data_IF_343942814965
#
_entry.id   IF_343942814965
#
_cell.length_a   1.000
_cell.length_b   1.000
_cell.length_c   1.000
_cell.angle_alpha   90.00
_cell.angle_beta   90.00
_cell.angle_gamma   90.00
#
_symmetry.space_group_name_H-M   'P 1'
#
loop_
_entity.id
_entity.type
_entity.pdbx_description
1 polymer ?
#
# COMPACT_ATOMS: atom_id res chain seq x y z
N UNK A 1 -8.48 13.96 1.54
CA UNK A 1 -9.15 12.69 2.28
C UNK A 1 -8.82 11.67 1.41
N UNK A 2 -8.19 10.59 2.28
CA UNK A 2 -7.91 9.20 1.18
C UNK A 2 -9.51 8.54 0.60
N UNK A 3 -9.31 8.29 -0.53
CA UNK A 3 -10.37 7.36 -1.26
C UNK A 3 -10.47 6.18 -0.22
N UNK A 4 -9.73 5.73 -0.30
CA UNK A 4 -9.56 4.22 0.64
C UNK A 4 -8.44 4.49 1.51
N UNK A 5 -9.41 3.55 2.45
CA UNK A 5 -8.47 3.44 4.17
C UNK A 5 -8.74 2.01 4.21
N UNK A 6 -7.71 2.01 4.90
CA UNK A 6 -7.89 -0.08 5.22
C UNK A 6 -6.26 -0.37 6.46
N UNK A 7 -6.33 -1.11 7.44
CA UNK A 7 -5.67 -1.25 7.91
C UNK A 7 -5.51 -3.28 8.35
N UNK A 8 -4.51 -3.93 8.50
CA UNK A 8 -4.53 -5.39 8.60
C UNK A 8 -3.30 -5.35 9.63
N UNK A 9 -3.84 -6.28 10.19
CA UNK A 9 -3.16 -6.69 11.64
C UNK A 9 -2.36 -8.01 11.19
N UNK A 10 -0.80 -7.68 11.72
CA UNK A 10 -0.33 -8.72 11.96
C UNK A 10 0.61 -9.48 13.16
N UNK A 11 1.83 -10.55 12.92
CA UNK A 11 2.08 -11.00 14.13
C UNK A 11 3.57 -10.58 14.28
N UNK A 12 4.41 -9.86 13.05
CA UNK A 12 5.78 -10.30 12.62
C UNK A 12 6.81 -8.58 13.22
N UNK A 13 5.99 -8.07 14.39
CA UNK A 13 6.58 -7.15 14.84
C UNK A 13 7.07 -5.97 13.63
N UNK A 14 7.50 -4.65 14.28
CA UNK A 14 8.19 -3.47 13.48
C UNK A 14 9.13 -3.78 12.19
N UNK A 15 10.18 -4.59 12.54
CA UNK A 15 11.35 -4.49 11.65
C UNK A 15 10.70 -5.41 10.72
N UNK A 16 10.30 -7.03 11.05
CA UNK A 16 9.72 -7.96 9.90
C UNK A 16 8.65 -7.45 9.01
N UNK A 17 7.70 -6.61 9.76
CA UNK A 17 6.41 -6.40 8.74
C UNK A 17 6.67 -4.79 7.88
N UNK A 18 7.52 -4.04 8.29
CA UNK A 18 8.54 -3.21 7.49
C UNK A 18 9.45 -3.63 6.39
N UNK A 19 10.00 -4.74 6.45
CA UNK A 19 11.13 -5.54 5.55
C UNK A 19 10.11 -5.96 4.31
N UNK A 20 8.82 -6.84 5.37
CA UNK A 20 7.62 -7.17 4.03
C UNK A 20 7.37 -6.66 3.19
N UNK A 21 6.36 -5.10 3.74
CA UNK A 21 6.24 -4.06 3.27
C UNK A 21 7.17 -3.44 2.04
N UNK A 22 8.34 -3.51 2.74
CA UNK A 22 9.29 -3.07 1.66
C UNK A 22 9.59 -3.65 0.05
N UNK A 23 9.37 -5.70 0.64
CA UNK A 23 9.66 -6.26 -0.62
C UNK A 23 8.29 -6.08 -1.40
N UNK A 24 6.77 -5.81 -0.88
CA UNK A 24 5.68 -6.01 -1.61
C UNK A 24 5.37 -4.30 -2.33
N UNK A 25 6.28 -3.68 -1.85
CA UNK A 25 6.39 -2.11 -2.51
C UNK A 25 7.18 -2.35 -3.58
N UNK A 26 8.76 -3.11 -3.40
CA UNK A 26 9.50 -3.03 -4.58
C UNK A 26 9.06 -3.47 -5.43
N UNK A 27 8.55 -5.23 -5.33
CA UNK A 27 8.03 -6.07 -6.40
C UNK A 27 7.05 -5.21 -6.87
N UNK A 28 6.22 -4.38 -6.61
CA UNK A 28 5.12 -4.06 -7.15
C UNK A 28 5.66 -3.36 -8.37
N UNK A 29 6.18 -1.93 -7.46
CA UNK A 29 6.75 -1.12 -8.37
C UNK A 29 7.70 -2.12 -9.94
N UNK A 30 8.31 -3.30 -9.88
CA UNK A 30 9.29 -4.33 -10.96
C UNK A 30 8.06 -4.16 -11.71
N UNK A 31 6.92 -4.91 -11.36
CA UNK A 31 5.53 -5.47 -12.02
C UNK A 31 4.74 -4.56 -13.03
N UNK A 32 4.81 -3.25 -12.07
CA UNK A 32 4.04 -2.55 -12.99
C UNK A 32 4.86 -1.02 -12.85
N UNK A 33 5.92 -0.67 -13.19
CA UNK A 33 6.50 0.17 -13.41
C UNK A 33 6.00 1.70 -14.21
N UNK A 34 4.58 1.55 -14.75
CA UNK A 34 3.54 1.88 -15.56
C UNK A 34 2.50 3.36 -14.43
N UNK A 35 2.80 2.49 -13.32
CA UNK A 35 1.69 2.70 -12.16
C UNK A 35 2.33 3.14 -11.11
N UNK A 36 3.67 2.45 -11.01
CA UNK A 36 4.45 3.25 -9.47
C UNK A 36 5.14 4.02 -9.79
N UNK A 37 5.71 5.78 -9.92
CA UNK A 37 6.57 6.55 -10.84
C UNK A 37 7.78 6.26 -9.43
N UNK A 38 7.62 6.48 -7.86
CA UNK A 38 7.90 6.94 -7.14
C UNK A 38 7.59 6.14 -5.49
N UNK A 39 8.68 5.85 -4.87
CA UNK A 39 8.40 5.22 -3.64
C UNK A 39 9.17 5.56 -2.69
N UNK A 40 9.07 6.67 -1.84
CA UNK A 40 9.50 7.32 -0.65
C UNK A 40 9.44 6.82 0.90
N UNK A 41 9.88 6.44 1.77
CA UNK A 41 10.60 5.87 2.68
C UNK A 41 11.02 7.16 3.76
N UNK A 42 9.88 7.14 4.94
CA UNK A 42 10.46 7.70 5.91
C UNK A 42 9.85 6.82 7.16
N UNK A 43 10.98 6.71 8.24
CA UNK A 43 11.13 5.63 9.18
C UNK A 43 10.13 4.45 8.79
N UNK A 44 8.99 4.62 9.64
CA UNK A 44 8.16 3.15 9.43
C UNK A 44 6.79 3.46 8.48
N UNK A 45 6.83 4.60 7.48
CA UNK A 45 5.89 4.91 6.71
C UNK A 45 6.44 4.80 5.16
N UNK A 46 5.89 4.36 4.18
CA UNK A 46 6.20 4.79 2.72
C UNK A 46 5.31 5.77 2.59
N UNK A 47 5.86 6.35 1.07
CA UNK A 47 4.93 6.77 0.31
C UNK A 47 4.84 6.46 -1.12
N UNK A 48 4.29 5.54 -1.53
CA UNK A 48 3.80 5.62 -3.20
C UNK A 48 3.30 6.18 -3.91
N UNK A 49 3.57 6.54 -4.90
CA UNK A 49 2.70 7.62 -5.49
C UNK A 49 3.17 7.03 -7.56
N UNK A 50 1.89 7.84 -8.37
CA UNK A 50 1.92 7.38 -9.12
C UNK A 50 0.97 7.90 -10.28
N UNK A 51 0.51 8.00 -11.71
CA UNK A 51 -0.35 8.64 -12.82
C UNK A 51 -2.04 8.74 -11.90
N UNK A 52 -2.30 7.74 -11.37
CA UNK A 52 -3.90 7.96 -10.93
C UNK A 52 -3.70 7.58 -9.57
N UNK A 53 -2.67 7.69 -8.89
CA UNK A 53 -2.83 7.27 -7.20
C UNK A 53 -1.62 8.05 -6.16
N UNK A 54 -2.16 8.34 -4.93
CA UNK A 54 -0.80 8.85 -3.99
C UNK A 54 -1.33 7.31 -2.70
N UNK A 55 -0.26 6.77 -2.28
CA UNK A 55 -0.93 5.72 -1.33
C UNK A 55 0.21 6.00 -0.28
N UNK A 56 -0.19 6.22 0.93
CA UNK A 56 0.74 6.43 2.59
C UNK A 56 0.31 4.84 3.00
N UNK A 57 1.54 4.46 3.45
CA UNK A 57 1.51 2.88 4.05
C UNK A 57 2.02 3.22 5.25
N UNK A 58 1.67 2.84 6.74
CA UNK A 58 2.09 2.86 7.54
C UNK A 58 2.52 1.75 8.89
N UNK A 59 3.71 1.40 8.81
CA UNK A 59 4.07 0.36 9.42
C UNK A 59 4.01 0.38 11.27
N UNK A 60 2.74 -0.42 11.86
CA UNK A 60 3.48 -0.33 13.44
C UNK A 60 3.62 -1.98 14.24
N UNK A 61 4.09 -2.05 15.42
CA UNK A 61 3.89 -3.19 16.01
C UNK A 61 3.60 -4.47 15.34
N UNK A 62 1.75 -4.17 15.41
CA UNK A 62 0.59 -5.19 15.24
C UNK A 62 -0.02 -5.11 14.05
N UNK A 63 0.22 -3.56 13.54
CA UNK A 63 -0.94 -3.66 11.75
C UNK A 63 0.05 -2.50 11.01
N UNK A 64 -0.12 -3.01 9.85
CA UNK A 64 -0.29 -1.78 8.40
C UNK A 64 -1.50 -1.06 8.23
N UNK A 65 -1.14 -0.02 8.32
CA UNK A 65 -2.22 1.06 7.73
C UNK A 65 -2.00 1.30 6.39
N UNK A 66 -3.43 1.44 5.77
CA UNK A 66 -2.99 2.08 4.24
C UNK A 66 -3.89 2.72 3.59
N UNK A 67 -3.33 3.97 3.55
CA UNK A 67 -4.90 5.04 2.70
C UNK A 67 -4.08 5.23 1.27
N UNK A 68 -5.16 5.03 0.56
CA UNK A 68 -5.14 5.54 -1.16
C UNK A 68 -5.76 6.70 -1.87
N UNK A 69 -5.18 7.60 -2.14
CA UNK A 69 -5.94 8.72 -2.58
C UNK A 69 -6.25 8.00 -4.32
N UNK A 70 -7.33 8.37 -4.78
CA UNK A 70 -7.63 7.68 -6.61
C UNK A 70 -7.45 9.61 -7.21
N UNK A 71 -6.35 9.32 -8.14
CA UNK A 71 -6.63 10.71 -8.74
C UNK A 71 -6.80 10.72 -10.09
N UNK A 72 -8.19 11.10 -10.47
CA UNK A 72 -8.83 11.58 -11.61
C UNK A 72 -10.06 10.52 -11.54
N UNK A 73 -11.07 11.05 -12.65
CA UNK A 73 -12.36 10.17 -12.72
C UNK A 73 -12.41 8.96 -12.44
N UNK A 74 -11.72 8.19 -13.70
CA UNK A 74 -11.09 6.68 -13.84
C UNK A 74 -10.83 5.91 -12.61
N UNK A 75 -10.01 6.47 -12.11
CA UNK A 75 -9.33 5.76 -10.66
C UNK A 75 -10.41 5.86 -9.64
N UNK A 76 -11.32 6.82 -9.77
CA UNK A 76 -12.32 6.80 -8.67
C UNK A 76 -13.73 5.97 -9.13
N UNK A 77 -13.53 5.70 -9.95
CA UNK A 77 -14.76 5.15 -10.66
C UNK A 77 -14.46 3.53 -10.77
N UNK A 78 -13.19 3.25 -10.50
CA UNK A 78 -12.40 1.65 -10.16
C UNK A 78 -12.32 1.81 -8.52
N UNK A 79 -12.46 2.61 -7.99
CA UNK A 79 -12.17 2.59 -6.49
C UNK A 79 -12.32 0.98 -6.05
N UNK A 80 -13.46 0.21 -6.11
CA UNK A 80 -13.88 -0.68 -5.75
C UNK A 80 -12.86 -2.24 -6.16
N UNK A 81 -12.51 -2.29 -7.35
CA UNK A 81 -11.71 -2.87 -7.29
C UNK A 81 -9.88 -2.72 -7.51
N UNK A 82 -9.63 -1.73 -6.79
CA UNK A 82 -8.39 -1.16 -6.33
C UNK A 82 -8.40 -1.42 -5.16
N UNK A 83 -9.69 -1.24 -3.72
CA UNK A 83 -9.85 -1.76 -3.21
C UNK A 83 -9.50 -3.38 -2.53
N UNK A 84 -9.99 -3.92 -3.30
CA UNK A 84 -10.16 -4.99 -3.52
C UNK A 84 -8.65 -6.09 -3.99
N UNK A 85 -7.93 -5.29 -4.65
CA UNK A 85 -6.88 -5.62 -5.28
C UNK A 85 -5.58 -5.62 -3.75
N UNK A 86 -5.67 -4.43 -3.23
CA UNK A 86 -4.71 -3.74 -2.04
C UNK A 86 -5.44 -4.87 -0.82
N UNK A 87 -6.22 -5.06 -0.95
CA UNK A 87 -6.86 -5.86 0.12
C UNK A 87 -6.16 -7.58 0.43
N UNK A 88 -6.64 -8.42 -1.22
CA UNK A 88 -5.89 -9.23 -1.61
C UNK A 88 -4.05 -9.39 -1.27
N UNK A 89 -3.49 -8.21 -1.95
CA UNK A 89 -2.00 -8.24 -1.96
C UNK A 89 -2.04 -7.76 0.11
N UNK A 90 -2.36 -7.02 0.83
CA UNK A 90 -2.29 -7.21 2.48
C UNK A 90 -2.81 -8.88 2.67
N UNK A 91 -3.86 -8.95 2.25
CA UNK A 91 -4.18 -10.04 2.80
C UNK A 91 -2.89 -11.66 2.75
N UNK A 92 -2.47 -11.16 1.41
CA UNK A 92 -0.89 -12.17 0.79
C UNK A 92 0.04 -11.94 1.50
N UNK A 93 0.09 -10.97 1.76
CA UNK A 93 1.81 -10.60 2.61
C UNK A 93 1.81 -10.55 3.89
N UNK A 94 0.53 -10.25 4.86
CA UNK A 94 0.26 -9.70 6.58
C UNK A 94 -0.97 -10.95 6.90
N UNK A 95 -1.48 -11.97 6.12
CA UNK A 95 -2.20 -13.38 7.15
C UNK A 95 -1.32 -13.28 8.23
N UNK A 96 -2.37 -13.54 9.05
CA UNK A 96 -2.08 -13.48 10.48
C UNK A 96 -1.97 -14.79 10.51
#
# INVERSE_FOLDING_TARGET
MADISMSRDHSYGLDGAKEKLENMLSGFKERKPDLINDVSWSGNSAVASGKFFKGTFTVSDANVAVDIELIGFAAKMAKGMVREQINKQLDREFAA
#
